data_IF_309052409874
#
_entry.id   IF_309052409874
#
_cell.length_a   1.000
_cell.length_b   1.000
_cell.length_c   1.000
_cell.angle_alpha   90.00
_cell.angle_beta   90.00
_cell.angle_gamma   90.00
#
_symmetry.space_group_name_H-M   'P 1'
#
loop_
_entity.id
_entity.type
_entity.pdbx_description
1 polymer ?
#
# COMPACT_ATOMS: atom_id res chain seq x y z
N UNK A 1 34.95 -29.91 -21.27
CA UNK A 1 35.62 -28.63 -20.56
C UNK A 1 35.42 -27.54 -21.00
N UNK A 2 34.26 -27.17 -21.53
CA UNK A 2 34.14 -26.30 -22.44
C UNK A 2 32.45 -25.68 -22.09
N UNK A 3 32.17 -25.85 -20.89
CA UNK A 3 30.80 -25.53 -20.32
C UNK A 3 30.67 -24.81 -19.33
N UNK A 4 31.67 -23.61 -18.64
CA UNK A 4 31.02 -22.76 -18.00
C UNK A 4 31.18 -21.06 -18.23
N UNK A 5 31.25 -20.60 -19.47
CA UNK A 5 31.38 -19.48 -19.81
C UNK A 5 30.32 -18.73 -20.34
N UNK A 6 29.02 -19.34 -19.77
CA UNK A 6 27.58 -18.83 -20.50
C UNK A 6 26.27 -18.63 -19.59
N UNK A 7 27.12 -17.80 -18.21
CA UNK A 7 25.70 -17.35 -16.61
C UNK A 7 26.77 -16.38 -16.23
N UNK A 8 27.02 -15.23 -17.05
CA UNK A 8 27.10 -13.45 -16.91
C UNK A 8 26.66 -12.30 -17.77
N UNK A 9 25.49 -13.15 -18.41
CA UNK A 9 25.01 -12.00 -18.78
C UNK A 9 23.07 -12.11 -18.08
N UNK A 10 22.81 -12.35 -17.48
CA UNK A 10 21.22 -12.10 -16.68
C UNK A 10 20.62 -10.75 -16.94
N UNK A 11 20.15 -10.58 -18.49
CA UNK A 11 19.74 -9.55 -18.72
C UNK A 11 18.58 -9.16 -17.98
N UNK A 12 18.57 -8.43 -17.30
CA UNK A 12 17.43 -7.71 -16.23
C UNK A 12 16.25 -7.99 -17.52
N UNK A 13 15.81 -8.70 -17.87
CA UNK A 13 14.28 -8.87 -18.31
C UNK A 13 13.27 -8.90 -17.45
N UNK A 14 13.08 -6.96 -17.14
CA UNK A 14 11.54 -6.81 -16.67
C UNK A 14 10.76 -7.53 -16.94
N UNK A 15 10.55 -8.38 -16.54
CA UNK A 15 9.21 -9.26 -16.43
C UNK A 15 7.40 -8.78 -17.50
N UNK A 16 7.35 -8.88 -17.96
CA UNK A 16 6.27 -8.09 -19.07
C UNK A 16 5.38 -7.52 -17.79
N UNK A 17 4.99 -8.08 -16.63
CA UNK A 17 3.41 -8.06 -15.66
C UNK A 17 4.34 -6.42 -15.05
N UNK A 18 5.31 -5.94 -15.09
CA UNK A 18 5.90 -5.32 -14.36
C UNK A 18 6.18 -3.71 -15.07
N UNK A 19 5.95 -4.08 -17.09
CA UNK A 19 6.04 -2.35 -17.34
C UNK A 19 4.90 -2.05 -17.42
N UNK A 20 3.60 -2.37 -16.97
CA UNK A 20 2.41 -1.73 -16.53
C UNK A 20 2.36 -0.61 -15.62
N UNK A 21 2.65 -1.34 -14.31
CA UNK A 21 2.70 -0.89 -12.92
C UNK A 21 3.99 0.47 -12.90
N UNK A 22 5.08 0.13 -13.81
CA UNK A 22 5.75 1.47 -13.88
C UNK A 22 5.47 2.52 -15.09
N UNK A 23 4.95 1.98 -15.88
CA UNK A 23 4.05 2.99 -16.71
C UNK A 23 2.54 3.70 -16.33
N UNK A 24 2.06 3.66 -15.50
CA UNK A 24 1.44 3.98 -14.43
C UNK A 24 1.54 4.32 -13.72
N UNK A 25 2.72 4.62 -12.81
CA UNK A 25 2.84 5.37 -11.82
C UNK A 25 3.62 6.46 -12.99
N UNK A 26 4.26 6.21 -13.65
CA UNK A 26 5.00 7.61 -14.35
C UNK A 26 3.76 8.13 -15.28
N UNK A 27 3.05 8.00 -15.83
CA UNK A 27 2.05 8.50 -16.03
C UNK A 27 0.80 9.38 -15.56
N UNK A 28 0.93 8.95 -13.61
CA UNK A 28 0.23 9.26 -13.04
C UNK A 28 0.75 10.73 -12.44
N UNK A 29 2.18 11.09 -12.38
CA UNK A 29 3.08 11.70 -11.85
C UNK A 29 3.32 13.09 -13.07
N UNK A 30 3.09 12.33 -14.41
CA UNK A 30 3.47 13.24 -15.52
C UNK A 30 1.47 14.23 -15.81
N UNK A 31 0.92 13.34 -15.87
CA UNK A 31 -0.45 14.17 -15.43
C UNK A 31 -0.89 14.69 -14.53
N UNK A 32 -0.16 14.62 -12.99
CA UNK A 32 -0.29 15.15 -11.95
C UNK A 32 0.42 16.88 -12.58
N UNK A 33 1.29 16.33 -12.52
CA UNK A 33 2.33 17.83 -12.75
C UNK A 33 1.69 18.92 -14.38
N UNK A 34 0.92 18.01 -15.04
CA UNK A 34 0.13 19.25 -16.13
C UNK A 34 -1.12 19.27 -15.95
N UNK A 35 -1.73 18.80 -14.69
CA UNK A 35 -2.75 19.12 -14.17
C UNK A 35 -2.26 20.55 -13.44
N UNK A 36 -1.18 20.58 -12.38
CA UNK A 36 -0.63 21.63 -11.73
C UNK A 36 -0.18 23.10 -12.42
N UNK A 37 0.01 22.54 -13.86
CA UNK A 37 0.72 23.63 -14.76
C UNK A 37 -0.67 24.42 -15.08
N UNK A 38 -2.04 23.64 -15.55
CA UNK A 38 -3.22 24.16 -15.85
C UNK A 38 -3.19 24.85 -14.51
N UNK A 39 -2.99 24.71 -13.53
CA UNK A 39 -3.70 25.84 -12.42
C UNK A 39 -5.46 25.09 -11.39
N UNK A 40 -4.50 23.28 -11.67
CA UNK A 40 -5.70 22.71 -10.82
C UNK A 40 -5.18 22.68 -9.60
N UNK A 41 -6.10 22.66 -8.44
CA UNK A 41 -5.84 23.24 -7.23
C UNK A 41 -5.26 21.95 -6.24
N UNK A 42 -3.41 22.00 -5.82
CA UNK A 42 -3.07 21.36 -5.52
C UNK A 42 -3.38 19.91 -4.39
N UNK A 43 -4.27 20.35 -3.57
CA UNK A 43 -5.48 19.62 -3.04
C UNK A 43 -5.72 18.72 -4.60
N UNK A 44 -6.22 18.41 -4.81
CA UNK A 44 -6.30 17.74 -5.80
C UNK A 44 -6.17 17.26 -6.68
N UNK A 45 -4.27 17.23 -7.14
CA UNK A 45 -3.07 16.72 -7.75
C UNK A 45 -2.52 15.89 -6.84
N UNK A 46 -2.39 16.36 -5.97
CA UNK A 46 -2.08 15.95 -4.52
C UNK A 46 -2.76 14.49 -4.25
N UNK A 47 -4.26 14.88 -4.32
CA UNK A 47 -5.35 13.63 -4.28
C UNK A 47 -4.46 12.12 -5.10
N UNK A 48 -4.20 12.53 -6.68
CA UNK A 48 -3.20 11.82 -7.70
C UNK A 48 -1.93 11.90 -6.86
N UNK A 49 -1.83 11.97 -6.03
CA UNK A 49 -0.11 12.24 -5.51
C UNK A 49 0.80 10.54 -5.57
N UNK A 50 1.64 10.60 -6.10
CA UNK A 50 2.46 9.37 -6.77
C UNK A 50 3.20 8.43 -4.97
N UNK A 51 3.14 9.04 -4.11
CA UNK A 51 3.42 8.59 -2.89
C UNK A 51 1.85 7.25 -2.52
N UNK A 52 0.90 7.72 -2.59
CA UNK A 52 -0.46 6.68 -2.31
C UNK A 52 -0.84 5.91 -3.40
N UNK A 53 -0.20 6.44 -4.83
CA UNK A 53 -0.46 5.66 -5.90
C UNK A 53 0.97 4.38 -5.97
N UNK A 54 2.02 4.78 -5.14
CA UNK A 54 2.95 3.87 -4.85
C UNK A 54 3.03 2.87 -4.10
N UNK A 55 1.93 3.15 -3.35
CA UNK A 55 1.68 2.33 -2.21
C UNK A 55 0.36 1.29 -3.03
N UNK A 56 -0.37 1.35 -3.83
CA UNK A 56 -1.66 0.86 -4.24
C UNK A 56 -0.71 -0.01 -5.23
N UNK A 57 -0.23 0.77 -5.67
CA UNK A 57 0.81 -0.32 -6.98
C UNK A 57 1.35 -1.05 -6.25
N UNK A 58 2.51 -0.78 -5.37
CA UNK A 58 2.72 -2.00 -4.29
C UNK A 58 2.02 -3.23 -3.58
N UNK A 59 0.59 -2.68 -3.07
CA UNK A 59 -0.34 -3.73 -2.83
C UNK A 59 -0.45 -4.59 -4.38
N UNK A 60 -0.91 -4.18 -5.29
CA UNK A 60 -0.99 -4.83 -6.51
C UNK A 60 -0.17 -5.67 -6.48
N UNK A 61 1.03 -5.05 -6.75
CA UNK A 61 2.70 -5.98 -7.28
C UNK A 61 2.47 -7.28 -6.08
N UNK A 62 2.15 -7.00 -4.76
CA UNK A 62 2.13 -7.96 -3.46
C UNK A 62 1.43 -8.98 -3.98
N UNK A 63 0.20 -8.58 -4.33
CA UNK A 63 -1.30 -9.40 -4.46
C UNK A 63 -1.30 -10.36 -6.21
N UNK A 64 -0.26 -9.27 -7.15
CA UNK A 64 -0.46 -10.17 -8.31
C UNK A 64 0.80 -10.88 -8.80
N UNK A 65 2.25 -10.45 -7.40
CA UNK A 65 3.37 -11.31 -8.31
C UNK A 65 3.32 -12.86 -7.54
N UNK A 66 2.61 -13.84 -6.53
CA UNK A 66 2.37 -15.10 -6.45
C UNK A 66 1.52 -15.84 -7.39
N UNK A 67 0.61 -15.04 -7.74
CA UNK A 67 -0.39 -15.55 -8.85
C UNK A 67 0.52 -15.88 -10.54
N UNK A 68 1.83 -15.10 -10.79
CA UNK A 68 2.29 -14.81 -11.50
C UNK A 68 3.04 -16.53 -11.10
N UNK A 69 3.29 -16.64 -9.93
CA UNK A 69 4.05 -17.59 -9.63
C UNK A 69 5.87 -17.55 -9.03
N UNK A 70 5.58 -15.83 -9.03
CA UNK A 70 6.69 -15.62 -8.15
C UNK A 70 7.02 -16.07 -6.50
N UNK A 71 7.73 -16.68 -6.40
CA UNK A 71 8.00 -17.42 -5.46
C UNK A 71 8.87 -17.14 -4.44
N UNK A 72 10.12 -16.37 -4.37
CA UNK A 72 11.14 -15.75 -3.47
C UNK A 72 11.04 -14.44 -3.38
N UNK A 73 11.20 -14.00 -2.45
CA UNK A 73 10.64 -12.82 -1.64
C UNK A 73 11.79 -11.57 -2.30
N UNK A 74 12.62 -12.30 -2.80
CA UNK A 74 13.79 -11.05 -3.74
C UNK A 74 13.18 -10.98 -4.69
N UNK A 75 12.36 -11.77 -5.66
CA UNK A 75 11.51 -11.49 -6.65
C UNK A 75 10.73 -10.55 -6.56
N UNK A 76 10.82 -9.83 -5.49
CA UNK A 76 9.09 -9.17 -5.15
C UNK A 76 9.33 -7.25 -4.30
N UNK A 77 10.35 -7.63 -3.64
CA UNK A 77 10.90 -6.69 -2.94
C UNK A 77 12.27 -5.64 -3.86
N UNK A 78 13.40 -6.59 -4.78
CA UNK A 78 13.89 -5.72 -6.25
C UNK A 78 13.07 -5.12 -6.91
N UNK A 79 11.75 -5.58 -7.56
CA UNK A 79 10.91 -4.45 -7.99
C UNK A 79 10.17 -3.52 -7.09
N UNK A 80 9.45 -3.87 -5.93
CA UNK A 80 9.40 -2.60 -4.99
C UNK A 80 10.50 -1.43 -4.59
N UNK A 81 11.82 -1.51 -4.77
CA UNK A 81 13.13 -0.62 -4.18
C UNK A 81 13.08 -0.38 -5.86
N UNK A 82 13.06 -0.59 -6.58
CA UNK A 82 13.00 -0.30 -8.02
C UNK A 82 12.11 0.55 -8.38
N UNK A 83 10.77 0.06 -7.85
CA UNK A 83 9.26 1.17 -8.29
C UNK A 83 9.55 2.26 -7.72
N UNK A 84 9.96 2.40 -6.10
CA UNK A 84 10.05 3.04 -5.18
C UNK A 84 11.38 4.63 -6.09
N UNK A 85 12.07 3.81 -6.33
CA UNK A 85 13.23 4.84 -7.05
C UNK A 85 12.83 5.11 -8.41
N UNK A 86 12.49 4.51 -9.06
CA UNK A 86 11.53 5.26 -10.12
C UNK A 86 10.09 6.35 -9.89
N UNK A 87 9.65 6.16 -9.09
CA UNK A 87 8.97 7.55 -8.31
C UNK A 87 9.55 8.75 -8.56
N UNK A 88 10.75 8.49 -7.63
CA UNK A 88 11.15 9.50 -6.99
C UNK A 88 11.94 9.86 -8.00
N UNK A 89 12.74 9.37 -8.73
CA UNK A 89 13.15 9.69 -10.02
C UNK A 89 12.76 10.78 -11.26
N UNK A 90 11.42 10.30 -11.24
CA UNK A 90 9.80 11.11 -11.93
C UNK A 90 9.83 12.46 -11.39
N UNK A 91 9.38 12.30 -9.41
CA UNK A 91 9.74 13.25 -8.98
C UNK A 91 10.59 14.50 -9.01
N UNK A 92 11.90 14.04 -8.84
CA UNK A 92 13.40 14.63 -8.55
C UNK A 92 13.66 15.74 -10.55
N UNK A 93 12.90 14.70 -11.15
CA UNK A 93 12.81 15.04 -12.80
C UNK A 93 12.27 16.64 -12.48
N UNK A 94 10.94 16.16 -12.25
CA UNK A 94 9.70 17.28 -12.14
C UNK A 94 10.09 18.51 -11.32
N UNK A 95 10.89 18.04 -10.17
CA UNK A 95 11.77 19.64 -9.34
C UNK A 95 12.31 19.99 -10.07
N UNK A 96 13.32 19.67 -10.44
CA UNK A 96 14.07 20.51 -11.70
C UNK A 96 13.71 21.03 -12.26
N UNK A 97 12.76 20.57 -13.26
CA UNK A 97 12.23 21.20 -14.62
C UNK A 97 11.68 22.38 -13.87
N UNK A 98 10.41 22.36 -12.90
CA UNK A 98 9.58 23.76 -11.89
C UNK A 98 11.13 24.42 -11.33
N UNK A 99 11.97 24.50 -10.87
CA UNK A 99 12.64 25.14 -9.96
C UNK A 99 13.90 26.14 -11.18
N UNK A 100 14.04 25.00 -12.78
CA UNK A 100 14.61 25.59 -13.51
C UNK A 100 13.43 26.51 -14.36
N UNK A 101 12.50 26.48 -14.65
CA UNK A 101 11.69 27.17 -15.42
C UNK A 101 11.19 28.02 -14.73
N UNK A 102 10.96 28.08 -13.21
CA UNK A 102 10.29 28.76 -12.16
C UNK A 102 8.71 29.01 -12.83
N UNK A 103 8.38 28.05 -12.51
CA UNK A 103 7.12 26.92 -12.59
C UNK A 103 6.22 27.40 -11.14
N UNK A 104 5.68 28.65 -11.59
CA UNK A 104 5.38 29.62 -10.21
C UNK A 104 3.50 28.65 -9.93
N UNK A 105 3.23 27.62 -10.67
CA UNK A 105 2.05 27.33 -10.23
C UNK A 105 2.34 25.49 -9.70
N UNK A 106 3.36 25.06 -10.26
CA UNK A 106 4.03 23.67 -9.62
C UNK A 106 4.02 23.75 -8.35
N UNK A 107 3.83 22.47 -7.36
CA UNK A 107 4.17 22.40 -6.28
C UNK A 107 5.40 21.81 -6.38
N UNK A 108 6.07 21.39 -7.16
CA UNK A 108 7.28 20.37 -7.18
C UNK A 108 8.58 20.94 -7.07
N UNK A 109 8.81 22.56 -7.16
CA UNK A 109 9.52 23.66 -6.49
C UNK A 109 9.14 24.58 -6.11
N UNK A 110 9.98 24.91 -4.86
CA UNK A 110 9.43 25.79 -4.05
C UNK A 110 9.99 27.27 -4.69
N UNK A 111 8.98 28.52 -4.43
CA UNK A 111 9.93 29.76 -4.39
C UNK A 111 11.29 29.84 -4.16
N UNK A 112 12.32 29.30 -3.29
CA UNK A 112 13.38 29.16 -2.91
C UNK A 112 14.13 28.39 -4.01
N UNK A 113 13.67 27.72 -4.66
CA UNK A 113 14.38 26.91 -5.43
C UNK A 113 14.89 27.58 -6.95
N UNK A 114 13.99 28.76 -7.27
CA UNK A 114 13.71 29.23 -8.01
C UNK A 114 15.39 30.44 -8.76
N UNK A 115 16.29 29.92 -9.55
CA UNK A 115 17.20 30.08 -9.76
C UNK A 115 18.13 30.03 -8.92
N UNK A 116 18.17 29.41 -7.56
CA UNK A 116 19.13 29.00 -6.51
C UNK A 116 19.05 27.37 -6.53
N UNK A 117 20.95 27.53 -7.76
CA UNK A 117 20.62 26.08 -7.51
C UNK A 117 21.17 24.82 -6.26
N UNK A 118 22.02 25.80 -5.56
CA UNK A 118 21.74 25.81 -4.26
C UNK A 118 20.80 25.02 -3.67
N UNK A 119 20.19 25.87 -3.14
CA UNK A 119 18.36 25.18 -2.47
C UNK A 119 17.86 24.20 -3.45
N UNK A 120 18.00 24.21 -4.72
CA UNK A 120 17.58 23.76 -5.34
C UNK A 120 17.86 22.02 -5.13
N UNK A 121 19.19 21.63 -5.38
CA UNK A 121 20.07 20.67 -4.99
C UNK A 121 19.77 20.28 -3.57
N UNK A 122 19.72 21.10 -2.29
CA UNK A 122 19.52 20.31 -0.89
C UNK A 122 18.24 19.80 -1.38
N UNK A 123 16.73 20.79 -1.76
CA UNK A 123 15.61 19.79 -1.88
C UNK A 123 15.63 18.26 -2.81
N UNK A 124 16.59 18.70 -3.83
CA UNK A 124 16.20 16.73 -4.29
C UNK A 124 17.07 16.01 -3.35
N UNK A 125 18.20 16.47 -2.65
CA UNK A 125 18.77 15.74 -1.57
C UNK A 125 18.02 15.09 -0.86
N UNK A 126 17.16 16.00 -0.19
CA UNK A 126 15.51 15.58 0.27
C UNK A 126 15.14 14.47 0.04
N UNK A 127 14.60 14.36 -1.30
CA UNK A 127 13.86 13.27 -1.98
C UNK A 127 14.53 12.13 -2.24
N UNK A 128 16.01 12.01 -2.55
CA UNK A 128 17.14 10.74 -2.19
C UNK A 128 16.69 10.46 -0.78
N UNK A 129 16.59 10.62 0.31
CA UNK A 129 16.74 10.76 1.60
C UNK A 129 15.07 9.55 2.01
N UNK A 130 14.32 10.49 1.46
CA UNK A 130 12.84 9.76 1.74
C UNK A 130 12.58 8.25 0.67
N UNK A 131 13.62 7.99 0.06
CA UNK A 131 13.71 6.64 -0.71
C UNK A 131 13.78 5.65 -0.14
N UNK A 132 14.82 5.61 1.12
CA UNK A 132 14.62 5.00 2.36
C UNK A 132 13.71 4.60 3.08
N UNK A 133 12.69 5.13 4.10
CA UNK A 133 11.29 5.06 4.38
C UNK A 133 10.08 4.43 3.57
N UNK A 134 10.28 4.91 1.90
CA UNK A 134 9.26 4.77 1.03
C UNK A 134 9.64 3.57 1.02
N UNK A 135 10.83 2.85 0.38
CA UNK A 135 10.98 1.62 -0.01
C UNK A 135 11.25 0.73 1.12
N UNK A 136 11.01 0.85 2.13
CA UNK A 136 10.89 0.12 3.41
C UNK A 136 9.14 0.16 3.79
N UNK A 137 8.81 1.38 3.40
CA UNK A 137 7.12 0.86 3.72
C UNK A 137 6.55 -0.24 2.54
N UNK A 138 6.97 -0.19 1.06
CA UNK A 138 6.67 -0.79 0.31
C UNK A 138 7.18 -1.84 0.38
N UNK A 139 8.19 -2.64 0.77
CA UNK A 139 8.73 -3.70 1.19
C UNK A 139 7.84 -4.41 2.00
N UNK A 140 7.40 -3.88 3.59
CA UNK A 140 6.64 -4.64 4.10
C UNK A 140 4.99 -4.77 3.55
N UNK A 141 4.29 -3.46 2.87
CA UNK A 141 3.15 -3.76 2.06
C UNK A 141 3.22 -5.37 0.85
N UNK A 142 4.28 -5.52 0.62
CA UNK A 142 4.74 -6.81 -0.40
C UNK A 142 4.73 -8.05 -0.01
N UNK A 143 5.64 -7.89 1.47
CA UNK A 143 6.00 -8.92 2.35
C UNK A 143 4.61 -9.67 3.09
N UNK A 144 3.68 -8.53 3.38
CA UNK A 144 1.86 -8.98 4.16
C UNK A 144 1.47 -9.75 2.86
N UNK A 145 1.20 -9.24 1.74
CA UNK A 145 0.41 -10.35 0.90
C UNK A 145 1.40 -11.34 0.41
N UNK A 146 2.71 -11.17 0.17
CA UNK A 146 3.47 -12.66 0.38
C UNK A 146 2.75 -13.81 1.16
N UNK A 147 3.02 -13.39 2.49
CA UNK A 147 2.62 -14.25 3.68
C UNK A 147 0.94 -14.79 3.22
N UNK A 148 -0.12 -13.29 3.07
CA UNK A 148 -1.84 -13.98 2.70
C UNK A 148 -1.71 -15.00 1.60
N UNK A 149 -0.83 -15.27 0.65
CA UNK A 149 -0.52 -16.10 -0.39
C UNK A 149 -0.89 -17.36 0.42
N UNK A 150 -0.34 -17.89 1.66
CA UNK A 150 -0.53 -19.21 1.88
C UNK A 150 -2.12 -19.35 1.75
N UNK A 151 -3.23 -18.43 1.89
CA UNK A 151 -4.42 -18.77 1.92
C UNK A 151 -4.97 -17.58 0.86
N UNK A 152 -4.90 -18.19 -0.13
CA UNK A 152 -5.23 -17.36 -2.03
C UNK A 152 -6.69 -16.78 -1.99
N UNK A 153 -7.40 -16.86 -0.93
CA UNK A 153 -8.73 -16.25 -0.73
C UNK A 153 -8.55 -15.39 -0.15
N UNK A 154 -7.43 -14.82 0.69
CA UNK A 154 -7.10 -13.75 1.42
C UNK A 154 -6.55 -12.59 0.68
N UNK A 155 -5.36 -13.13 -0.20
CA UNK A 155 -5.24 -11.86 -0.56
C UNK A 155 -6.15 -10.79 -1.20
N UNK A 156 -6.87 -10.93 -2.08
CA UNK A 156 -7.50 -10.05 -2.49
C UNK A 156 -8.59 -8.73 -1.93
N UNK A 157 -8.84 -9.83 -0.62
CA UNK A 157 -9.43 -8.99 0.52
C UNK A 157 -8.43 -7.84 1.04
N UNK A 158 -7.46 -8.58 1.43
CA UNK A 158 -5.95 -8.26 2.17
C UNK A 158 -5.82 -7.02 1.50
N UNK A 159 -5.44 -7.29 0.16
CA UNK A 159 -5.18 -6.09 -0.41
C UNK A 159 -5.99 -4.61 -0.68
N UNK A 160 -7.15 -4.78 -0.70
CA UNK A 160 -8.40 -3.89 -0.76
C UNK A 160 -8.38 -3.40 0.79
N UNK A 161 -8.49 -4.00 1.41
CA UNK A 161 -8.18 -3.67 3.16
C UNK A 161 -7.37 -2.35 3.23
N UNK A 162 -6.03 -2.80 2.74
CA UNK A 162 -4.59 -2.22 2.69
C UNK A 162 -5.08 -1.23 1.62
N UNK A 163 -5.23 -0.64 0.38
CA UNK A 163 -5.72 -0.39 -0.21
C UNK A 163 -6.80 1.13 0.02
N UNK A 164 -7.72 0.30 1.02
CA UNK A 164 -8.84 1.54 1.70
C UNK A 164 -8.08 2.42 2.92
N UNK A 165 -7.61 1.75 3.94
CA UNK A 165 -6.34 2.43 4.53
C UNK A 165 -5.34 3.12 4.37
N UNK A 166 -4.47 3.20 3.10
CA UNK A 166 -4.23 3.95 2.68
C UNK A 166 -4.69 5.25 1.81
N UNK A 167 -5.69 4.72 1.30
CA UNK A 167 -6.67 6.10 0.70
C UNK A 167 -7.39 7.11 2.17
N UNK A 168 -7.44 6.64 2.91
CA UNK A 168 -8.31 7.12 3.89
C UNK A 168 -7.05 8.08 4.67
N UNK A 169 -5.67 7.27 5.34
CA UNK A 169 -4.28 7.64 5.65
C UNK A 169 -4.55 9.32 4.73
N UNK A 170 -4.06 9.28 3.73
CA UNK A 170 -3.73 9.98 2.57
C UNK A 170 -4.73 11.42 2.64
N UNK A 171 -6.51 10.99 2.42
CA UNK A 171 -7.43 12.09 2.36
C UNK A 171 -7.06 12.44 3.71
N UNK A 172 -6.71 12.02 5.22
CA UNK A 172 -6.61 12.64 6.35
C UNK A 172 -5.31 13.47 6.33
N UNK A 173 -4.51 13.39 5.62
CA UNK A 173 -3.47 14.00 5.28
C UNK A 173 -3.62 15.31 4.43
N UNK A 174 -4.32 15.12 3.31
CA UNK A 174 -4.77 16.55 2.52
C UNK A 174 -5.72 17.10 3.46
N UNK A 175 -6.17 16.87 4.59
CA UNK A 175 -6.87 17.85 5.16
C UNK A 175 -8.71 17.70 4.84
N UNK A 176 -8.74 16.51 3.88
CA UNK A 176 -10.17 16.29 3.42
C UNK A 176 -10.95 16.39 4.32
N UNK A 177 -12.31 16.82 4.24
CA UNK A 177 -13.73 16.61 5.11
C UNK A 177 -13.39 15.36 5.70
N UNK A 178 -13.61 15.79 7.08
CA UNK A 178 -13.86 13.97 7.59
C UNK A 178 -15.25 12.74 7.16
N UNK A 179 -15.96 13.96 6.27
CA UNK A 179 -17.24 13.30 5.64
C UNK A 179 -16.57 12.01 4.61
N UNK A 180 -15.79 12.61 4.02
CA UNK A 180 -14.80 12.02 2.82
C UNK A 180 -14.09 11.37 3.32
N UNK A 181 -13.41 11.52 4.31
CA UNK A 181 -12.18 10.26 5.08
C UNK A 181 -12.82 9.46 5.63
N UNK A 182 -13.97 9.31 6.01
CA UNK A 182 -14.77 8.07 6.63
C UNK A 182 -15.01 7.40 6.37
N UNK A 183 -15.55 8.05 4.43
CA UNK A 183 -16.17 7.11 3.96
C UNK A 183 -15.45 6.31 3.11
N UNK A 184 -14.09 5.84 3.07
CA UNK A 184 -12.55 4.97 3.49
C UNK A 184 -13.02 4.20 4.06
N UNK A 185 -13.68 3.77 5.15
CA UNK A 185 -13.47 2.95 6.09
C UNK A 185 -13.26 1.31 5.53
N UNK A 186 -12.35 0.80 5.80
CA UNK A 186 -12.44 -0.40 6.01
C UNK A 186 -12.92 -1.43 7.04
N UNK A 187 -13.72 -0.70 7.67
CA UNK A 187 -14.40 -1.73 8.77
C UNK A 187 -15.46 -2.22 7.69
N UNK A 188 -16.55 -1.51 6.85
CA UNK A 188 -17.51 -2.13 6.48
C UNK A 188 -16.98 -3.39 4.81
N UNK A 189 -16.22 -2.83 4.82
CA UNK A 189 -14.98 -4.14 3.32
C UNK A 189 -14.72 -5.15 4.23
N UNK A 190 -13.87 -5.03 5.59
CA UNK A 190 -13.76 -6.01 6.18
C UNK A 190 -14.87 -7.13 6.92
N UNK A 191 -16.34 -6.50 7.18
CA UNK A 191 -17.48 -7.49 7.48
C UNK A 191 -18.09 -8.25 6.05
N UNK A 192 -17.80 -7.07 5.00
CA UNK A 192 -17.96 -8.27 3.53
C UNK A 192 -16.76 -9.21 3.32
N UNK A 193 -15.44 -9.40 4.26
CA UNK A 193 -14.91 -10.23 3.92
C UNK A 193 -15.14 -11.56 4.33
N UNK A 194 -16.19 -11.43 5.15
CA UNK A 194 -16.95 -12.60 5.85
C UNK A 194 -17.91 -13.30 4.78
N UNK A 195 -18.57 -12.75 3.90
CA UNK A 195 -19.72 -13.16 3.01
C UNK A 195 -18.34 -13.76 1.65
N UNK A 196 -17.55 -12.88 1.74
CA UNK A 196 -16.68 -13.40 0.37
C UNK A 196 -15.76 -14.65 0.97
N UNK A 197 -15.26 -14.91 2.13
CA UNK A 197 -14.84 -16.09 2.51
C UNK A 197 -15.79 -17.00 2.70
N UNK A 198 -16.69 -16.84 3.18
CA UNK A 198 -17.83 -18.12 2.80
C UNK A 198 -18.22 -18.38 1.97
N UNK A 199 -18.74 -17.76 0.87
CA UNK A 199 -19.28 -17.82 -0.29
C UNK A 199 -18.32 -18.38 -1.34
N UNK A 200 -17.18 -17.64 -2.03
CA UNK A 200 -16.02 -17.89 -2.40
C UNK A 200 -14.89 -19.21 -1.61
N UNK A 201 -14.92 -18.84 -0.71
CA UNK A 201 -13.76 -19.98 0.17
C UNK A 201 -14.97 -21.46 -0.17
N UNK A 202 -15.97 -21.70 -0.28
CA UNK A 202 -17.14 -23.13 -0.61
C UNK A 202 -16.63 -23.37 -2.13
N UNK A 203 -16.73 -22.33 -2.50
CA UNK A 203 -16.18 -22.98 -4.27
C UNK A 203 -15.05 -23.27 -4.47
N UNK A 204 -13.79 -23.49 -3.82
CA UNK A 204 -12.48 -23.74 -3.82
C UNK A 204 -12.32 -24.69 -2.55
N UNK A 205 -13.41 -25.62 -1.99
CA UNK A 205 -13.25 -26.18 -1.11
C UNK A 205 -13.37 -25.87 0.11
N UNK A 206 -13.26 -24.90 1.08
CA UNK A 206 -12.86 -24.38 2.45
C UNK A 206 -14.68 -24.43 2.56
N UNK A 207 -15.49 -25.85 1.94
CA UNK A 207 -16.86 -25.96 2.57
C UNK A 207 -16.80 -25.74 4.28
N UNK A 208 -16.37 -25.99 5.22
CA UNK A 208 -16.54 -26.14 6.60
C UNK A 208 -15.82 -25.11 7.32
N UNK A 209 -16.63 -24.69 8.91
CA UNK A 209 -16.26 -23.55 9.54
C UNK A 209 -14.65 -24.00 10.02
N UNK A 210 -14.04 -25.10 10.33
CA UNK A 210 -12.50 -25.43 10.71
C UNK A 210 -11.91 -24.86 9.55
N UNK A 211 -12.13 -25.13 8.47
CA UNK A 211 -10.92 -24.68 7.19
C UNK A 211 -11.29 -23.26 7.19
N UNK A 212 -12.09 -22.43 7.34
CA UNK A 212 -12.41 -21.21 7.13
C UNK A 212 -11.98 -20.09 8.46
N UNK A 213 -11.67 -21.13 9.60
CA UNK A 213 -10.78 -20.23 11.05
C UNK A 213 -9.40 -19.34 11.20
N UNK A 214 -8.78 -20.38 10.15
CA UNK A 214 -7.55 -19.78 9.95
C UNK A 214 -6.88 -18.40 8.73
N UNK A 215 -7.70 -18.75 7.73
CA UNK A 215 -8.28 -17.91 6.80
C UNK A 215 -8.78 -16.09 7.22
N UNK A 216 -9.69 -16.62 8.33
CA UNK A 216 -10.56 -15.56 8.86
C UNK A 216 -9.67 -15.03 9.58
N UNK A 217 -9.12 -15.47 10.89
CA UNK A 217 -7.69 -15.01 11.91
C UNK A 217 -6.88 -14.33 10.94
N UNK A 218 -6.53 -14.84 9.92
CA UNK A 218 -5.73 -14.05 9.33
C UNK A 218 -6.25 -12.70 8.40
N UNK A 219 -7.49 -12.73 8.37
CA UNK A 219 -7.54 -10.93 7.47
C UNK A 219 -8.06 -10.32 8.26
N UNK A 220 -8.33 -10.88 10.12
CA UNK A 220 -8.62 -10.16 11.15
C UNK A 220 -7.22 -9.08 11.35
N UNK A 221 -6.00 -9.78 11.81
CA UNK A 221 -4.94 -9.35 11.76
C UNK A 221 -4.79 -8.71 11.00
N UNK A 222 -5.17 -9.20 9.35
CA UNK A 222 -4.37 -8.22 8.19
C UNK A 222 -4.78 -6.74 8.43
N UNK A 223 -6.69 -6.84 8.67
CA UNK A 223 -7.05 -5.40 8.65
C UNK A 223 -6.39 -4.63 9.90
N UNK A 224 -5.88 -4.90 10.61
CA UNK A 224 -5.49 -4.45 11.86
C UNK A 224 -4.27 -3.99 11.64
N UNK A 225 -2.70 -4.84 11.12
CA UNK A 225 -1.83 -4.75 10.64
C UNK A 225 -1.83 -3.23 9.71
N UNK A 226 -2.95 -3.38 8.85
CA UNK A 226 -2.81 -2.08 7.67
C UNK A 226 -2.88 -1.13 7.90
N UNK A 227 -4.09 -0.71 9.52
CA UNK A 227 -3.89 0.42 10.53
C UNK A 227 -2.65 0.52 11.54
N UNK A 228 -1.99 -0.30 11.69
CA UNK A 228 -1.13 -0.49 12.42
C UNK A 228 0.40 0.34 11.63
N UNK A 229 0.15 -0.01 10.70
CA UNK A 229 1.43 -0.02 9.55
C UNK A 229 0.95 1.81 9.07
N UNK A 230 -0.31 2.56 9.35
CA UNK A 230 -1.08 3.58 8.85
C UNK A 230 -0.13 4.38 10.28
N UNK A 231 -0.24 4.03 11.71
CA UNK A 231 0.30 4.28 12.93
C UNK A 231 1.74 4.70 12.45
N UNK A 232 2.67 3.59 12.20
CA UNK A 232 4.15 3.50 11.89
C UNK A 232 4.65 4.66 11.16
N UNK A 233 3.62 5.03 9.98
CA UNK A 233 3.98 6.19 9.19
C UNK A 233 3.64 7.27 9.78
N UNK A 234 2.51 7.70 10.44
CA UNK A 234 2.49 8.66 11.13
C UNK A 234 3.05 9.15 12.65
N UNK A 235 4.05 7.93 12.95
CA UNK A 235 5.20 8.31 14.09
C UNK A 235 6.43 8.39 13.21
N UNK A 236 6.65 7.84 12.10
CA UNK A 236 7.93 8.36 11.64
C UNK A 236 7.33 10.18 10.88
N UNK A 237 7.03 9.91 10.61
CA UNK A 237 6.53 11.19 9.78
C UNK A 237 5.79 12.55 10.73
N UNK A 238 6.04 12.75 11.96
CA UNK A 238 5.02 13.38 12.80
C UNK A 238 4.27 14.87 12.30
N UNK A 239 4.98 15.24 11.33
CA UNK A 239 4.64 16.42 10.57
C UNK A 239 2.78 15.80 9.53
N UNK A 240 2.67 14.57 9.82
CA UNK A 240 1.32 14.46 8.68
C UNK A 240 0.53 14.28 9.79
N UNK A 241 -0.25 15.05 9.71
CA UNK A 241 -1.88 15.32 10.63
C UNK A 241 -2.94 13.57 10.31
N UNK A 242 -3.26 12.87 10.98
CA UNK A 242 -4.09 11.81 10.70
C UNK A 242 -4.51 11.35 12.02
N UNK A 243 -5.85 10.62 12.20
CA UNK A 243 -6.55 10.09 13.24
C UNK A 243 -6.04 8.60 13.50
N UNK A 244 -5.06 8.23 12.52
CA UNK A 244 -4.54 6.69 12.90
C UNK A 244 -3.06 7.43 14.26
N UNK A 245 -2.60 8.20 14.44
CA UNK A 245 -1.40 8.13 15.08
C UNK A 245 -1.72 9.59 15.84
N UNK A 246 -2.10 9.70 17.32
CA UNK A 246 -1.31 10.84 18.05
C UNK A 246 -0.61 10.57 19.24
N UNK A 247 0.54 11.53 18.97
CA UNK A 247 1.87 11.24 19.11
C UNK A 247 1.49 11.61 21.14
N UNK A 248 2.16 10.48 21.51
CA UNK A 248 2.17 10.29 22.67
C UNK A 248 3.01 10.95 23.36
N UNK A 249 2.79 11.78 24.56
CA UNK A 249 3.90 12.67 25.91
C UNK A 249 4.65 11.94 26.42
N UNK A 250 5.04 10.77 26.13
CA UNK A 250 6.26 9.85 26.61
C UNK A 250 6.73 8.97 25.60
N UNK A 251 6.90 7.37 26.08
CA UNK A 251 7.44 7.02 25.04
C UNK A 251 6.88 6.39 24.18
N UNK A 252 7.33 6.73 23.08
CA UNK A 252 6.88 6.13 21.46
C UNK A 252 6.65 5.04 21.27
N UNK A 253 7.68 4.34 21.69
CA UNK A 253 7.96 2.65 21.34
C UNK A 253 7.13 2.04 22.10
N UNK A 254 7.11 2.24 23.53
CA UNK A 254 6.18 1.49 24.10
C UNK A 254 4.37 1.50 24.19
N UNK A 255 4.14 2.61 23.27
CA UNK A 255 2.94 3.17 22.91
C UNK A 255 3.35 1.74 21.53
N UNK A 256 3.72 2.24 20.65
CA UNK A 256 3.54 1.44 19.07
C UNK A 256 3.43 0.04 19.44
N UNK A 257 4.29 -0.48 20.65
CA UNK A 257 4.23 -2.22 21.40
C UNK A 257 3.24 -2.55 21.79
N UNK A 258 2.46 -1.42 22.59
CA UNK A 258 1.12 -1.68 22.92
C UNK A 258 -0.24 -1.63 22.00
N UNK A 259 -0.03 -0.81 21.48
CA UNK A 259 -0.74 -0.91 20.11
C UNK A 259 -0.47 -1.65 18.83
N UNK A 260 0.79 -2.31 19.02
CA UNK A 260 0.54 -3.73 17.92
C UNK A 260 -0.35 -4.91 19.36
N UNK A 261 0.32 -5.15 19.73
CA UNK A 261 -0.36 -6.64 21.31
C UNK A 261 -1.84 -5.78 21.08
N UNK A 262 -2.43 -4.78 21.97
CA UNK A 262 -4.11 -5.02 21.59
C UNK A 262 -4.29 -4.76 20.36
N UNK A 263 -4.20 -3.99 19.05
CA UNK A 263 -4.55 -3.49 17.74
C UNK A 263 -4.79 -4.29 17.06
N UNK A 264 -3.45 -5.13 16.70
CA UNK A 264 -3.31 -5.77 15.93
C UNK A 264 -3.29 -7.40 16.29
N UNK A 265 -2.49 -7.50 17.47
CA UNK A 265 -3.00 -9.30 17.59
C UNK A 265 -4.26 -9.46 18.25
N UNK A 266 -4.88 -8.50 18.52
CA UNK A 266 -5.87 -8.72 20.16
C UNK A 266 -7.49 -8.32 19.07
N UNK A 267 -7.56 -7.31 19.25
CA UNK A 267 -8.48 -6.96 17.97
C UNK A 267 -8.93 -7.20 16.99
N UNK A 268 -7.51 -7.68 16.07
CA UNK A 268 -7.48 -8.41 15.03
C UNK A 268 -8.19 -9.92 14.83
N UNK A 269 -7.73 -10.62 16.31
CA UNK A 269 -8.43 -11.94 16.91
C UNK A 269 -9.37 -12.34 16.82
N UNK A 270 -10.07 -11.11 17.21
CA UNK A 270 -12.04 -10.85 17.82
C UNK A 270 -12.19 -10.58 16.23
N UNK A 271 -12.04 -9.34 15.68
CA UNK A 271 -12.55 -9.40 14.07
C UNK A 271 -12.48 -10.92 13.31
N UNK A 272 -11.42 -11.61 13.67
CA UNK A 272 -11.38 -12.61 12.47
C UNK A 272 -12.25 -13.55 13.47
N UNK A 273 -12.57 -13.52 14.19
CA UNK A 273 -13.66 -14.53 15.20
C UNK A 273 -14.87 -13.90 14.32
N UNK A 274 -15.29 -12.62 14.19
CA UNK A 274 -16.05 -12.09 13.94
C UNK A 274 -16.23 -12.30 12.16
N UNK A 275 -15.61 -12.46 11.29
CA UNK A 275 -15.78 -12.55 9.88
C UNK A 275 -15.74 -14.08 10.21
N UNK A 276 -15.24 -15.19 10.52
CA UNK A 276 -15.30 -16.71 10.82
C UNK A 276 -16.68 -17.05 11.18
N UNK A 277 -17.44 -16.54 11.99
CA UNK A 277 -18.67 -16.42 12.44
C UNK A 277 -20.00 -16.67 10.94
N UNK A 278 -19.67 -15.35 10.13
CA UNK A 278 -19.95 -14.78 9.03
C UNK A 278 -19.84 -15.85 8.17
N UNK A 279 -18.91 -16.01 8.04
CA UNK A 279 -18.51 -17.20 6.78
C UNK A 279 -18.46 -18.92 6.83
N UNK A 280 -18.87 -19.10 7.95
CA UNK A 280 -19.12 -20.47 9.06
C UNK A 280 -20.88 -20.44 8.65
N UNK A 281 -21.46 -19.10 8.98
CA UNK A 281 -22.95 -18.83 8.42
C UNK A 281 -23.20 -19.12 6.97
N UNK A 282 -22.34 -18.36 6.14
CA UNK A 282 -22.77 -17.87 5.15
C UNK A 282 -22.54 -19.54 3.97
N UNK A 283 -22.00 -20.55 4.49
CA UNK A 283 -21.59 -21.56 3.96
C UNK A 283 -22.62 -22.67 4.79
N UNK A 284 -23.18 -22.25 5.59
CA UNK A 284 -24.13 -23.09 6.07
C UNK A 284 -25.30 -22.72 5.43
N UNK A 285 -25.37 -21.49 5.13
CA UNK A 285 -26.97 -20.85 4.16
C UNK A 285 -26.99 -21.52 2.58
N UNK A 286 -25.47 -21.31 1.93
CA UNK A 286 -25.58 -22.02 0.83
C UNK A 286 -25.47 -23.60 0.97
N UNK A 287 -25.41 -24.44 1.73
CA UNK A 287 -25.73 -25.84 1.62
C UNK A 287 -26.87 -25.77 1.77
N UNK A 288 -27.70 -25.36 3.01
CA UNK A 288 -29.50 -25.58 2.68
C UNK A 288 -30.05 -25.48 1.75
N UNK A 289 -29.51 -24.60 0.54
CA UNK A 289 -30.05 -24.53 -1.17
C UNK A 289 -29.19 -25.22 -2.18
N UNK A 290 -28.58 -25.96 -1.56
CA UNK A 290 -28.29 -27.09 -2.84
C UNK A 290 -29.39 -27.62 -3.66
N UNK A 291 -29.60 -28.14 -4.54
CA UNK A 291 -30.64 -29.24 -5.34
C UNK A 291 -29.63 -30.81 -4.88
N UNK A 292 -30.62 -31.58 -4.33
CA UNK A 292 -30.31 -32.85 -4.51
C UNK A 292 -30.48 -33.30 -6.30
#
# INVERSE_FOLDING_TARGET
MAVVAEQTHSDFRYRPWLAGPFAFIALLVVVRFLLEIFGVPHQLTSYLSSTGAVYLVAIYLGAVAPLRGVRKSWQIVLPGVVLAAWTQAWVILFTVISGVLKLEKSHFAEPQDWGNSGHLFHHILGHLLDIVPVAIVVLVLMAAMLVLWRWPVTVGPGAVLGGLVVIRFWSEVLDMPPVVSSAWSSTVVFLICGFFLGGVGALIGMSTPRKLLVPAIVLGWTWRFWVFVAMLMGAAFPYLKTHFYTRPQGHVWTYLLGAFALEVVVVGLVGGLIVWGMASWTVWALRTRGPE
#
